data_IF_976199503873
#
_entry.id   IF_976199503873
#
_cell.length_a   1.000
_cell.length_b   1.000
_cell.length_c   1.000
_cell.angle_alpha   90.00
_cell.angle_beta   90.00
_cell.angle_gamma   90.00
#
_symmetry.space_group_name_H-M   'P 1'
#
loop_
_entity.id
_entity.type
_entity.pdbx_description
1 polymer ?
#
# COMPACT_ATOMS: atom_id res chain seq x y z
N UNK A 1 3.45 -7.84 13.24
CA UNK A 1 2.03 -6.47 12.83
C UNK A 1 1.02 -6.51 12.01
N UNK A 2 -0.06 -5.96 12.59
CA UNK A 2 -0.77 -6.28 11.59
C UNK A 2 -1.22 -5.44 10.66
N UNK A 3 -2.34 -5.75 9.83
CA UNK A 3 -2.48 -5.62 8.27
C UNK A 3 -2.65 -3.75 7.88
N UNK A 4 -3.37 -3.43 9.48
CA UNK A 4 -3.58 -1.64 9.16
C UNK A 4 -2.04 -1.19 9.57
N UNK A 5 -1.21 -1.56 9.97
CA UNK A 5 -0.13 -1.07 10.81
C UNK A 5 1.04 -1.33 9.54
N UNK A 6 0.90 -2.60 8.79
CA UNK A 6 1.72 -2.41 7.40
C UNK A 6 1.66 -1.75 6.69
N UNK A 7 0.53 -1.29 6.41
CA UNK A 7 -0.28 -0.31 5.23
C UNK A 7 0.35 0.95 5.63
N UNK A 8 0.38 1.61 6.74
CA UNK A 8 0.35 2.94 7.23
C UNK A 8 2.06 2.94 7.43
N UNK A 9 3.13 1.42 7.62
CA UNK A 9 4.01 1.60 7.44
C UNK A 9 4.86 1.57 6.51
N UNK A 10 4.15 1.06 4.98
CA UNK A 10 4.00 1.07 3.66
C UNK A 10 3.81 2.63 2.89
N UNK A 11 2.92 3.52 3.71
CA UNK A 11 2.31 5.07 3.12
C UNK A 11 3.30 5.46 3.81
N UNK A 12 4.02 5.10 4.55
CA UNK A 12 5.42 6.34 5.58
C UNK A 12 6.68 5.71 4.75
N UNK A 13 6.70 5.21 4.22
CA UNK A 13 7.67 4.18 3.08
C UNK A 13 8.00 4.72 1.67
N UNK A 14 6.28 4.95 1.18
CA UNK A 14 6.31 5.64 0.11
C UNK A 14 6.62 7.35 0.65
N UNK A 15 5.98 8.21 1.28
CA UNK A 15 6.19 9.17 1.60
C UNK A 15 7.39 9.90 1.37
N UNK A 16 8.01 9.04 2.50
CA UNK A 16 10.14 9.11 2.67
C UNK A 16 10.60 8.92 1.36
N UNK A 17 10.43 8.47 0.31
CA UNK A 17 11.10 8.12 -0.82
C UNK A 17 10.71 9.22 -1.85
N UNK A 18 11.31 10.17 -2.22
CA UNK A 18 11.09 11.25 -3.31
C UNK A 18 10.78 10.70 -4.85
N UNK A 19 11.35 9.30 -5.01
CA UNK A 19 10.80 8.80 -6.25
C UNK A 19 9.77 8.45 -6.59
N UNK A 20 9.80 7.24 -5.48
CA UNK A 20 8.04 6.84 -4.62
C UNK A 20 6.68 7.75 -4.74
N UNK A 21 6.98 8.74 -4.18
CA UNK A 21 5.89 9.97 -3.96
C UNK A 21 5.17 9.85 -4.88
N UNK A 22 6.19 10.79 -5.71
CA UNK A 22 4.66 11.31 -6.98
C UNK A 22 4.60 9.85 -7.88
N UNK A 23 5.13 8.93 -7.78
CA UNK A 23 4.43 7.69 -8.76
C UNK A 23 3.04 7.17 -8.17
N UNK A 24 3.26 7.64 -6.62
CA UNK A 24 2.26 6.99 -5.91
C UNK A 24 0.85 7.76 -6.63
N UNK A 25 1.14 8.95 -6.06
CA UNK A 25 0.51 10.29 -6.53
C UNK A 25 -0.28 10.01 -8.08
N UNK A 26 0.62 10.13 -8.87
CA UNK A 26 -0.07 10.08 -10.21
C UNK A 26 -0.64 8.44 -10.80
N UNK A 27 -0.49 7.42 -9.97
CA UNK A 27 -1.42 6.56 -10.17
C UNK A 27 -2.84 5.97 -9.56
N UNK A 28 -2.88 6.67 -7.80
CA UNK A 28 -3.71 6.92 -7.65
C UNK A 28 -4.44 8.30 -7.69
N UNK A 29 -4.17 9.02 -8.60
CA UNK A 29 -4.93 10.38 -8.91
C UNK A 29 -4.97 11.42 -7.47
N UNK A 30 -4.65 10.69 -6.68
CA UNK A 30 -4.99 11.84 -5.75
C UNK A 30 -3.54 12.81 -5.14
N UNK A 31 -4.44 13.94 -4.87
CA UNK A 31 -3.33 15.44 -4.46
C UNK A 31 -2.43 15.18 -3.27
N UNK A 32 -1.47 15.29 -3.15
CA UNK A 32 -0.60 15.53 -1.95
C UNK A 32 -1.85 15.60 -0.54
N UNK A 33 -2.16 17.03 -0.39
CA UNK A 33 -2.72 17.92 0.37
C UNK A 33 -3.88 16.65 0.49
N UNK A 34 -4.76 15.80 0.05
CA UNK A 34 -5.57 15.20 0.09
C UNK A 34 -5.36 13.92 0.64
N UNK A 35 -4.11 13.70 0.89
CA UNK A 35 -3.64 12.19 1.65
C UNK A 35 -4.57 11.63 2.74
N UNK A 36 -4.45 12.92 3.64
CA UNK A 36 -4.77 12.44 4.88
C UNK A 36 -6.49 12.43 5.03
N UNK A 37 -7.11 12.79 3.34
CA UNK A 37 -8.85 12.47 3.44
C UNK A 37 -9.03 11.08 2.92
N UNK A 38 -8.18 10.84 2.02
CA UNK A 38 -8.12 9.98 1.16
C UNK A 38 -7.69 8.38 2.36
N UNK A 39 -7.23 8.55 3.22
CA UNK A 39 -6.56 7.76 4.62
C UNK A 39 -7.62 7.29 4.73
N UNK A 40 -8.68 7.80 5.10
CA UNK A 40 -10.09 7.43 5.49
C UNK A 40 -11.18 6.64 4.78
N UNK A 41 -10.89 6.21 3.61
CA UNK A 41 -12.12 5.85 2.68
C UNK A 41 -11.52 4.44 2.30
N UNK A 42 -12.67 3.72 2.63
CA UNK A 42 -12.11 2.33 2.92
C UNK A 42 -11.56 2.00 1.35
N UNK A 43 -10.96 0.93 1.55
CA UNK A 43 -9.47 0.77 0.42
C UNK A 43 -8.11 1.42 -0.23
N UNK A 44 -7.94 2.28 0.96
CA UNK A 44 -6.74 3.16 0.77
C UNK A 44 -5.64 2.71 0.91
N UNK A 45 -6.09 1.55 1.79
CA UNK A 45 -5.19 1.33 3.11
C UNK A 45 -4.79 -0.12 1.93
N UNK A 46 -5.50 -0.33 1.78
CA UNK A 46 -4.96 -1.89 0.53
C UNK A 46 -4.58 -1.22 -0.91
N UNK A 47 -4.77 -0.41 -1.38
CA UNK A 47 -4.17 0.15 -2.22
C UNK A 47 -2.55 0.92 -2.18
N UNK A 48 -2.86 1.10 -1.24
CA UNK A 48 -0.87 1.22 -0.77
C UNK A 48 -0.13 0.30 -0.34
N UNK A 49 -0.77 -0.83 -0.05
CA UNK A 49 0.00 -2.02 -0.19
C UNK A 49 0.18 -2.69 -1.54
N UNK A 50 -1.08 -2.46 -2.16
CA UNK A 50 -1.14 -2.96 -3.78
C UNK A 50 -0.07 -1.75 -4.62
N UNK A 51 0.09 -0.51 -4.58
CA UNK A 51 1.36 0.00 -5.10
C UNK A 51 2.44 -0.62 -4.80
N UNK A 52 2.40 -0.89 -3.44
CA UNK A 52 4.18 -1.55 -3.20
C UNK A 52 4.24 -3.07 -4.38
N UNK A 53 3.20 -3.93 -3.30
CA UNK A 53 3.27 -5.28 -4.48
C UNK A 53 3.27 -5.53 -5.63
N UNK A 54 2.99 -4.07 -6.48
CA UNK A 54 2.63 -4.40 -7.71
C UNK A 54 4.14 -4.24 -8.77
N UNK A 55 5.28 -3.46 -7.75
CA UNK A 55 6.67 -3.53 -8.11
C UNK A 55 7.58 -4.50 -7.40
N UNK A 56 7.88 -5.43 -7.83
CA UNK A 56 8.74 -6.09 -7.15
C UNK A 56 9.96 -5.21 -6.24
N UNK A 57 10.86 -5.02 -7.40
CA UNK A 57 11.62 -3.71 -6.57
C UNK A 57 11.54 -3.17 -5.13
N UNK A 58 10.42 -2.65 -5.18
CA UNK A 58 9.69 -1.97 -4.26
C UNK A 58 9.45 -2.96 -2.67
N UNK A 59 8.67 -4.02 -3.07
CA UNK A 59 7.80 -4.89 -2.37
C UNK A 59 9.50 -5.64 -1.49
N UNK A 60 10.26 -5.84 -2.27
CA UNK A 60 11.63 -6.16 -1.59
C UNK A 60 12.28 -4.99 -0.73
N UNK A 61 12.59 -3.83 -1.37
CA UNK A 61 13.08 -2.22 -0.66
C UNK A 61 12.11 -2.49 0.96
N UNK A 62 11.13 -2.59 0.72
CA UNK A 62 9.99 -2.16 1.87
C UNK A 62 9.60 -3.82 2.61
N UNK A 63 10.07 -4.31 2.38
CA UNK A 63 10.20 -5.95 3.28
C UNK A 63 11.35 -5.60 3.97
N UNK A 64 12.38 -5.29 3.78
CA UNK A 64 13.74 -5.19 4.26
C UNK A 64 13.60 -3.77 5.50
N UNK A 65 12.77 -3.19 4.63
CA UNK A 65 12.35 -1.74 5.61
C UNK A 65 12.16 -1.79 7.21
N UNK A 66 10.80 -2.68 6.89
CA UNK A 66 10.09 -3.44 7.88
C UNK A 66 10.13 -4.28 8.82
N UNK A 67 11.45 -5.00 8.26
CA UNK A 67 11.88 -5.95 8.99
C UNK A 67 10.38 -7.26 8.49
N UNK A 68 10.40 -7.48 7.44
CA UNK A 68 9.07 -8.65 7.31
C UNK A 68 9.54 -8.98 5.99
N UNK A 69 8.97 -10.69 6.00
CA UNK A 69 8.74 -11.03 4.88
C UNK A 69 8.13 -10.66 3.34
N UNK A 70 8.75 -10.71 2.58
CA UNK A 70 7.45 -9.79 1.11
C UNK A 70 6.41 -11.02 1.28
N UNK A 71 6.09 -12.17 1.57
CA UNK A 71 5.14 -12.82 1.84
C UNK A 71 3.59 -12.23 2.72
N UNK A 72 4.23 -11.59 3.87
CA UNK A 72 3.74 -10.93 4.70
C UNK A 72 3.49 -9.78 4.49
N UNK A 73 3.74 -9.03 3.32
CA UNK A 73 3.32 -7.32 3.15
C UNK A 73 1.68 -8.03 2.11
N UNK A 74 1.73 -9.61 1.08
CA UNK A 74 0.74 -9.37 0.51
C UNK A 74 -0.61 -10.35 1.17
N UNK A 75 0.23 -11.01 2.40
CA UNK A 75 -1.25 -11.53 3.08
C UNK A 75 -1.46 -10.00 3.90
N UNK A 76 -0.96 -9.08 4.49
CA UNK A 76 -1.37 -7.70 4.93
C UNK A 76 -2.38 -7.31 3.78
N UNK A 77 -2.22 -7.11 2.78
CA UNK A 77 -2.62 -6.36 2.01
C UNK A 77 -4.31 -7.59 1.53
N UNK A 78 -4.18 -8.42 1.30
CA UNK A 78 -5.50 -9.17 1.33
C UNK A 78 -6.29 -9.19 2.82
N UNK A 79 -5.85 -8.72 3.55
CA UNK A 79 -6.60 -8.72 4.91
C UNK A 79 -7.39 -7.46 5.18
N UNK A 80 -6.79 -6.58 4.14
CA UNK A 80 -7.38 -5.05 4.16
C UNK A 80 -8.75 -4.96 3.59
N UNK A 81 -9.77 -4.57 3.78
CA UNK A 81 -11.07 -3.97 2.72
C UNK A 81 -10.48 -4.12 1.48
N UNK A 82 -11.14 -4.71 0.70
CA UNK A 82 -11.29 -3.91 -0.99
C UNK A 82 -9.22 -4.53 -1.10
N UNK A 83 -8.95 -5.10 -0.45
CA UNK A 83 -7.40 -5.77 -0.82
C UNK A 83 -7.48 -6.96 -1.55
N UNK A 84 -8.78 -7.60 -1.33
CA UNK A 84 -8.58 -9.06 -1.81
C UNK A 84 -8.99 -9.08 -3.38
N UNK A 85 -8.54 -10.10 -4.15
CA UNK A 85 -8.65 -10.31 -5.60
C UNK A 85 -10.34 -10.96 -6.02
N UNK A 86 -10.47 -11.34 -4.60
CA UNK A 86 -12.25 -12.66 -5.20
C UNK A 86 -13.17 -11.49 -4.87
N UNK A 87 -13.08 -9.90 -4.91
CA UNK A 87 -13.96 -9.26 -5.32
C UNK A 87 -14.08 -9.20 -6.53
N UNK A 88 -13.28 -9.06 -7.38
CA UNK A 88 -13.01 -8.78 -8.90
C UNK A 88 -14.14 -10.17 -9.60
N UNK A 89 -13.79 -11.38 -9.08
CA UNK A 89 -14.75 -12.34 -9.62
C UNK A 89 -15.95 -12.58 -9.09
N UNK A 90 -16.64 -11.38 -7.72
CA UNK A 90 -17.39 -11.83 -7.42
C UNK A 90 -18.54 -10.38 -8.30
N UNK A 91 -18.06 -9.58 -9.24
CA UNK A 91 -18.65 -8.82 -10.10
C UNK A 91 -19.10 -9.28 -11.03
#
# INVERSE_FOLDING_TARGET
MGAEEMAIAALGFIAADPALLPRFLAITGIEAQAIRNAAREPGFLAGVLQFIVAHEPTLIAFAENAGVAPAAVLKAMRALPQGDDSYDASA
#
